data_IF_699927016137
#
_entry.id   IF_699927016137
#
_cell.length_a   1.000
_cell.length_b   1.000
_cell.length_c   1.000
_cell.angle_alpha   90.00
_cell.angle_beta   90.00
_cell.angle_gamma   90.00
#
_symmetry.space_group_name_H-M   'P 1'
#
loop_
_entity.id
_entity.type
_entity.pdbx_description
1 polymer ?
#
# COMPACT_ATOMS: atom_id res chain seq x y z
N UNK A 1 -19.57 6.07 3.63
CA UNK A 1 -18.19 6.37 3.48
C UNK A 1 -17.70 5.10 2.12
N UNK A 2 -16.50 5.72 1.60
CA UNK A 2 -15.65 4.56 0.57
C UNK A 2 -15.00 3.75 1.53
N UNK A 3 -14.85 2.72 1.32
CA UNK A 3 -13.90 1.56 2.04
C UNK A 3 -13.19 0.94 1.04
N UNK A 4 -12.13 0.49 0.97
CA UNK A 4 -11.11 -0.73 0.47
C UNK A 4 -10.22 -1.63 1.57
N UNK A 5 -9.98 -2.60 1.09
CA UNK A 5 -8.73 -3.52 1.75
C UNK A 5 -7.88 -2.97 1.77
N UNK A 6 -7.15 -3.75 2.77
CA UNK A 6 -5.91 -2.82 3.16
C UNK A 6 -4.58 -3.49 1.94
N UNK A 7 -4.40 -4.46 1.45
CA UNK A 7 -4.00 -5.52 0.84
C UNK A 7 -4.69 -4.99 -0.82
N UNK A 8 -3.33 -5.63 -1.71
CA UNK A 8 -3.96 -6.00 -3.18
C UNK A 8 -3.05 -7.31 -3.55
N UNK A 9 -4.11 -7.84 -4.48
CA UNK A 9 -3.25 -9.26 -5.01
C UNK A 9 -1.64 -8.84 -5.61
N UNK A 10 -1.25 -9.88 -5.97
CA UNK A 10 -0.21 -10.07 -6.70
C UNK A 10 0.25 -9.49 -8.22
N UNK A 11 -1.12 -9.08 -8.76
CA UNK A 11 -1.57 -8.49 -10.16
C UNK A 11 -1.49 -7.10 -9.80
N UNK A 12 -1.27 -6.97 -8.57
CA UNK A 12 -2.06 -5.45 -8.27
C UNK A 12 -3.32 -5.46 -8.39
N UNK A 13 -3.81 -5.88 -8.49
CA UNK A 13 -5.91 -5.82 -8.27
C UNK A 13 -6.24 -5.92 -6.85
N UNK A 14 -7.11 -5.29 -6.84
CA UNK A 14 -7.99 -5.20 -5.66
C UNK A 14 -8.66 -6.45 -5.38
N UNK A 15 -8.53 -6.97 -4.11
CA UNK A 15 -9.10 -7.77 -3.61
C UNK A 15 -10.93 -7.69 -3.95
N UNK A 16 -11.77 -8.52 -4.64
CA UNK A 16 -13.29 -8.31 -5.23
C UNK A 16 -14.39 -8.57 -3.94
N UNK A 17 -14.35 -9.23 -2.94
CA UNK A 17 -14.78 -9.45 -2.14
C UNK A 17 -14.64 -9.78 -0.58
N UNK A 18 -15.53 -9.38 0.36
CA UNK A 18 -14.42 -9.77 1.52
C UNK A 18 -14.27 -11.40 1.71
N UNK A 19 -15.08 -12.16 1.46
CA UNK A 19 -14.13 -13.76 1.43
C UNK A 19 -13.24 -14.21 0.85
N UNK A 20 -12.81 -13.00 -0.20
CA UNK A 20 -10.88 -13.30 -0.94
C UNK A 20 -10.32 -12.88 -0.31
N UNK A 21 -10.44 -11.45 0.63
CA UNK A 21 -9.26 -11.39 1.72
C UNK A 21 -9.57 -12.03 2.80
N UNK A 22 -10.37 -12.54 3.46
CA UNK A 22 -10.72 -12.96 4.88
C UNK A 22 -9.99 -14.92 4.22
N UNK A 23 -10.13 -15.20 3.23
CA UNK A 23 -9.10 -16.22 2.89
C UNK A 23 -7.64 -15.72 3.05
N UNK A 24 -6.99 -14.90 2.77
CA UNK A 24 -5.77 -14.71 2.87
C UNK A 24 -5.38 -14.11 4.19
N UNK A 25 -6.59 -13.00 4.87
CA UNK A 25 -5.78 -13.08 6.62
C UNK A 25 -6.10 -14.04 7.16
N UNK A 26 -6.79 -15.48 7.30
CA UNK A 26 -6.75 -16.62 7.69
C UNK A 26 -6.00 -17.24 7.33
N UNK A 27 -4.71 -16.91 6.56
CA UNK A 27 -3.65 -17.72 6.37
C UNK A 27 -1.99 -17.26 7.07
N UNK A 28 -2.28 -15.84 7.51
CA UNK A 28 -1.46 -14.85 8.03
C UNK A 28 -0.94 -15.77 9.31
N UNK A 29 0.81 -16.00 9.48
CA UNK A 29 1.24 -16.65 10.50
C UNK A 29 1.22 -16.04 11.55
N UNK A 30 1.01 -14.58 12.03
CA UNK A 30 0.95 -13.89 12.96
C UNK A 30 0.12 -13.98 14.01
N UNK A 31 -1.72 -13.65 13.29
CA UNK A 31 -2.71 -13.45 13.47
C UNK A 31 -3.86 -12.80 12.92
N UNK A 32 -4.66 -13.50 13.13
CA UNK A 32 -5.62 -13.31 12.11
C UNK A 32 -6.95 -11.87 12.49
N UNK A 33 -7.04 -11.84 13.95
CA UNK A 33 -8.09 -11.52 15.66
C UNK A 33 -9.12 -12.50 15.64
N UNK A 34 -9.30 -12.46 16.72
CA UNK A 34 -9.04 -11.75 17.91
C UNK A 34 -7.30 -12.20 18.93
N UNK A 35 -7.09 -13.17 18.20
CA UNK A 35 -6.52 -13.89 19.25
C UNK A 35 -5.10 -14.61 18.05
N UNK A 36 -3.79 -13.96 18.80
CA UNK A 36 -2.79 -14.29 18.20
C UNK A 36 -2.61 -15.90 18.26
N UNK A 37 -1.70 -16.37 17.29
CA UNK A 37 -1.15 -17.95 17.03
C UNK A 37 -0.26 -18.14 18.04
N UNK A 38 0.09 -17.02 18.90
CA UNK A 38 0.85 -17.45 20.34
C UNK A 38 -0.34 -17.61 21.69
N UNK A 39 -2.20 -17.12 21.16
CA UNK A 39 -3.21 -17.49 21.65
C UNK A 39 -3.26 -16.48 22.98
N UNK A 40 -2.35 -15.15 22.78
CA UNK A 40 -2.98 -14.07 23.42
C UNK A 40 -3.95 -13.10 22.54
N UNK A 41 -4.65 -12.50 23.63
CA UNK A 41 -5.30 -11.26 23.01
C UNK A 41 -4.63 -10.47 21.90
N UNK A 42 -4.98 -10.42 20.76
CA UNK A 42 -4.51 -9.40 19.59
C UNK A 42 -5.29 -8.63 18.55
N UNK A 43 -5.01 -6.85 18.95
CA UNK A 43 -6.41 -6.32 18.47
C UNK A 43 -6.61 -5.96 17.13
N UNK A 44 -5.95 -5.98 16.32
CA UNK A 44 -5.74 -5.78 15.06
C UNK A 44 -5.63 -7.17 14.01
N UNK A 45 -5.16 -7.22 13.00
CA UNK A 45 -4.44 -7.75 12.11
C UNK A 45 -3.35 -7.62 11.67
N UNK A 46 -2.50 -8.83 11.05
CA UNK A 46 -1.28 -8.76 10.26
C UNK A 46 -1.58 -8.92 8.77
N UNK A 47 -1.22 -7.41 7.91
CA UNK A 47 -0.92 -8.11 6.61
C UNK A 47 0.59 -8.23 6.05
N UNK A 48 0.81 -9.59 5.86
CA UNK A 48 2.44 -10.07 5.59
C UNK A 48 2.15 -9.79 3.83
N UNK A 49 2.96 -10.83 3.33
CA UNK A 49 3.49 -11.14 2.16
C UNK A 49 2.39 -11.88 1.48
N UNK A 50 1.56 -12.62 2.60
CA UNK A 50 0.66 -13.29 2.55
C UNK A 50 -0.33 -13.04 1.58
N UNK A 51 -1.01 -11.73 2.20
CA UNK A 51 -1.99 -11.05 1.75
C UNK A 51 -2.05 -9.73 1.02
N UNK A 52 -0.50 -9.82 1.36
CA UNK A 52 -0.15 -8.84 0.08
C UNK A 52 1.65 -8.83 -0.78
N UNK A 53 1.56 -9.57 -1.31
CA UNK A 53 2.70 -10.47 -1.96
C UNK A 53 3.81 -9.31 -2.61
N UNK A 54 2.95 -8.33 -3.28
CA UNK A 54 3.31 -7.21 -4.28
C UNK A 54 3.88 -5.81 -3.15
N UNK A 55 3.86 -5.86 -1.59
CA UNK A 55 3.82 -4.93 -0.88
C UNK A 55 4.76 -4.70 -0.26
N UNK A 56 5.94 -5.53 -0.57
CA UNK A 56 7.64 -5.54 -0.31
C UNK A 56 8.18 -4.66 -1.75
N UNK A 57 8.81 -3.79 -1.35
CA UNK A 57 9.21 -3.16 -1.87
C UNK A 57 10.74 -3.55 -1.58
N UNK A 58 11.59 -3.81 -3.17
CA UNK A 58 13.12 -3.93 -3.03
C UNK A 58 13.82 -2.97 -4.81
N UNK A 59 15.07 -2.85 -4.87
CA UNK A 59 15.14 -2.88 -6.13
C UNK A 59 15.18 -3.03 -7.40
N UNK A 60 14.58 -4.48 -7.02
CA UNK A 60 14.33 -5.26 -8.38
C UNK A 60 12.97 -5.53 -8.93
N UNK A 61 12.22 -4.81 -8.08
CA UNK A 61 10.62 -5.16 -8.21
C UNK A 61 10.22 -3.73 -8.54
N UNK A 62 10.51 -2.42 -8.20
CA UNK A 62 10.06 -1.39 -8.43
C UNK A 62 9.12 -1.14 -9.79
N UNK A 63 8.97 -1.34 -10.61
CA UNK A 63 7.74 -1.68 -11.46
C UNK A 63 6.44 -2.46 -11.04
N UNK A 64 6.63 -2.99 -10.47
CA UNK A 64 5.55 -4.30 -9.82
C UNK A 64 5.17 -3.97 -8.37
N UNK A 65 5.82 -3.37 -7.84
CA UNK A 65 5.23 -3.42 -6.32
C UNK A 65 4.47 -2.28 -5.99
N UNK A 66 3.81 -2.71 -5.19
CA UNK A 66 1.90 -2.30 -4.92
C UNK A 66 2.16 -1.77 -3.43
N UNK A 67 1.93 -0.59 -3.20
CA UNK A 67 2.10 0.05 -1.70
C UNK A 67 0.73 -0.65 -0.78
N UNK A 68 0.60 -0.91 0.32
CA UNK A 68 -0.84 -1.43 0.98
C UNK A 68 -1.95 0.15 0.89
N UNK A 69 -2.58 -0.03 0.98
CA UNK A 69 -3.93 1.37 0.73
C UNK A 69 -4.53 1.43 2.44
N UNK A 70 -4.67 2.85 2.02
CA UNK A 70 -5.71 3.27 3.27
C UNK A 70 -6.88 2.72 3.00
N UNK A 71 -7.36 1.81 4.32
CA UNK A 71 -8.87 1.27 4.18
C UNK A 71 -9.83 2.44 4.06
N UNK A 72 -9.96 3.42 4.74
CA UNK A 72 -11.04 4.57 4.88
C UNK A 72 -10.11 5.64 5.02
N UNK A 73 -10.92 6.99 4.08
CA UNK A 73 -10.46 8.47 3.84
C UNK A 73 -10.58 8.81 5.57
N UNK A 74 -9.73 9.71 5.93
CA UNK A 74 -9.68 10.53 6.79
C UNK A 74 -8.23 11.71 7.10
N UNK A 75 -8.26 11.95 8.40
CA UNK A 75 -7.28 12.87 8.99
C UNK A 75 -5.96 12.11 9.40
N UNK A 76 -4.74 12.04 9.16
CA UNK A 76 -3.76 11.93 9.14
C UNK A 76 -3.83 12.73 10.88
N UNK A 77 -3.59 11.83 11.92
CA UNK A 77 -3.31 12.73 13.46
C UNK A 77 -2.51 12.34 14.57
N UNK A 78 -1.85 11.80 14.13
CA UNK A 78 -0.52 11.43 14.86
C UNK A 78 -0.08 10.23 13.42
N UNK A 79 1.49 10.29 14.01
CA UNK A 79 2.76 9.11 12.89
C UNK A 79 3.74 9.61 13.55
N UNK A 80 4.64 8.16 13.58
CA UNK A 80 6.16 7.96 13.71
C UNK A 80 7.05 7.92 11.89
N UNK A 81 8.03 8.23 11.53
CA UNK A 81 8.30 7.76 10.25
C UNK A 81 9.91 7.21 11.25
N UNK A 82 10.45 6.08 11.17
CA UNK A 82 11.91 6.10 11.59
C UNK A 82 12.86 6.38 10.32
N UNK A 83 13.90 7.52 10.53
CA UNK A 83 14.96 7.74 9.47
C UNK A 83 15.21 6.49 8.96
N UNK A 84 15.70 5.35 9.37
CA UNK A 84 16.15 4.06 8.76
C UNK A 84 15.45 2.75 9.72
N UNK A 85 15.63 1.93 9.62
CA UNK A 85 15.39 0.74 9.89
C UNK A 85 16.12 0.46 11.78
N UNK A 86 15.08 0.41 12.89
CA UNK A 86 15.89 0.33 14.10
C UNK A 86 16.28 -1.43 13.87
N UNK A 87 17.38 -1.67 14.51
CA UNK A 87 18.58 -2.75 14.94
C UNK A 87 18.54 -2.97 16.23
N UNK A 88 18.50 -3.99 16.46
CA UNK A 88 19.03 -5.05 17.73
C UNK A 88 19.83 -5.97 17.57
N UNK A 89 20.19 -6.40 18.39
CA UNK A 89 21.43 -8.04 18.75
C UNK A 89 20.69 -8.68 19.69
N UNK A 90 21.24 -9.93 19.30
CA UNK A 90 20.23 -11.61 19.56
C UNK A 90 20.84 -12.68 19.31
N UNK A 91 21.90 -13.06 20.41
CA UNK A 91 22.46 -14.26 19.98
C UNK A 91 24.02 -13.98 18.80
N UNK A 92 24.32 -12.76 18.87
CA UNK A 92 25.41 -12.35 18.07
C UNK A 92 24.66 -12.14 16.22
N UNK A 93 23.33 -12.40 16.02
CA UNK A 93 22.69 -11.99 14.87
C UNK A 93 22.04 -10.51 15.30
N UNK A 94 21.75 -9.80 14.08
CA UNK A 94 21.60 -8.80 14.03
C UNK A 94 19.95 -9.01 13.83
N UNK A 95 19.02 -8.04 14.34
CA UNK A 95 17.70 -8.20 13.90
C UNK A 95 17.14 -6.67 13.60
N UNK A 96 16.17 -6.36 13.10
CA UNK A 96 15.74 -5.45 12.46
C UNK A 96 14.29 -5.05 12.11
N UNK A 97 13.93 -4.12 12.53
CA UNK A 97 12.43 -3.57 12.91
C UNK A 97 12.27 -2.14 12.47
N UNK A 98 10.43 -2.18 12.16
CA UNK A 98 10.36 -0.46 11.69
C UNK A 98 9.11 -0.79 12.92
N UNK A 99 9.39 0.93 13.69
CA UNK A 99 8.37 1.48 14.34
C UNK A 99 7.78 2.42 13.63
N UNK A 100 7.50 2.77 12.29
CA UNK A 100 7.06 3.69 11.53
C UNK A 100 5.33 3.26 11.80
N UNK A 101 4.56 4.52 11.96
CA UNK A 101 3.14 3.90 12.00
C UNK A 101 2.16 5.47 11.48
N UNK A 102 1.36 5.23 11.05
CA UNK A 102 0.14 6.48 10.79
C UNK A 102 -1.38 6.16 11.11
N UNK A 103 -1.50 7.20 12.24
CA UNK A 103 -2.83 6.97 13.04
C UNK A 103 -3.84 7.84 12.13
N UNK A 104 -4.96 7.20 11.58
CA UNK A 104 -5.98 8.13 10.63
C UNK A 104 -7.18 8.22 11.53
N UNK A 105 -7.99 9.50 12.00
CA UNK A 105 -9.08 9.44 12.44
C UNK A 105 -9.94 9.94 11.24
N UNK A 106 -10.91 8.69 11.33
CA UNK A 106 -12.14 8.95 10.35
C UNK A 106 -13.35 8.49 10.56
N UNK A 107 -14.44 9.53 10.18
CA UNK A 107 -15.44 9.47 10.91
C UNK A 107 -16.64 8.75 9.68
N UNK A 108 -17.53 7.95 10.10
CA UNK A 108 -18.52 7.14 9.33
C UNK A 108 -19.70 7.71 10.15
N UNK A 109 -20.77 7.98 8.50
CA UNK A 109 -22.21 8.87 9.02
C UNK A 109 -23.00 7.78 7.53
N UNK A 110 -23.20 6.64 8.51
CA UNK A 110 -24.03 5.40 7.62
C UNK A 110 -25.22 6.55 6.41
N UNK A 111 -26.16 7.02 7.55
CA UNK A 111 -26.99 7.90 6.70
C UNK A 111 -26.22 9.42 6.69
N UNK A 112 -26.50 10.08 5.77
CA UNK A 112 -26.09 11.38 5.42
C UNK A 112 -27.50 12.41 6.08
N UNK A 113 -28.65 11.74 6.47
CA UNK A 113 -29.67 12.87 7.01
C UNK A 113 -29.70 12.85 8.25
N UNK A 114 -28.70 11.65 9.11
CA UNK A 114 -28.50 11.31 10.39
C UNK A 114 -27.74 11.69 10.85
N UNK A 115 -26.71 12.69 10.46
CA UNK A 115 -25.72 13.22 11.11
C UNK A 115 -24.87 13.42 12.31
N UNK A 116 -26.17 13.03 13.59
CA UNK A 116 -25.89 12.73 14.80
C UNK A 116 -25.21 11.29 14.91
N UNK A 117 -25.80 10.44 14.01
CA UNK A 117 -25.72 9.06 13.85
C UNK A 117 -23.89 8.87 13.62
N UNK A 118 -23.02 9.60 13.62
CA UNK A 118 -22.06 9.56 13.00
C UNK A 118 -20.90 8.75 14.37
N UNK A 119 -19.93 7.93 13.60
CA UNK A 119 -18.63 7.40 14.55
C UNK A 119 -17.63 7.97 13.59
N UNK A 120 -16.99 8.64 15.34
CA UNK A 120 -15.86 8.34 14.80
C UNK A 120 -14.89 7.39 15.26
N UNK A 121 -14.00 6.89 14.77
CA UNK A 121 -12.94 5.88 14.64
C UNK A 121 -11.60 6.32 13.94
N UNK A 122 -11.00 5.43 14.46
CA UNK A 122 -9.32 5.67 14.35
C UNK A 122 -8.72 4.42 13.12
N UNK A 123 -8.20 4.40 12.63
CA UNK A 123 -7.15 2.95 11.91
C UNK A 123 -5.36 3.59 12.70
N UNK A 124 -5.15 2.40 12.46
CA UNK A 124 -3.79 2.63 13.13
C UNK A 124 -2.82 1.77 12.20
N UNK A 125 -1.93 2.02 11.70
CA UNK A 125 -1.25 1.24 10.56
C UNK A 125 0.56 1.48 11.55
N UNK A 126 0.66 0.14 11.49
CA UNK A 126 2.05 -0.22 12.60
C UNK A 126 3.18 -0.80 11.85
N UNK A 127 4.52 -0.26 12.15
CA UNK A 127 5.71 -1.56 11.07
C UNK A 127 5.81 -1.13 9.55
N UNK A 128 5.16 0.07 9.44
CA UNK A 128 5.71 0.66 7.91
C UNK A 128 6.81 0.50 7.16
N UNK A 129 7.21 0.33 6.17
CA UNK A 129 8.88 0.57 5.70
C UNK A 129 9.08 2.38 5.74
N UNK A 130 10.54 2.30 6.93
CA UNK A 130 10.93 3.53 6.39
C UNK A 130 11.48 3.88 5.55
N UNK A 131 11.29 5.64 5.49
CA UNK A 131 11.93 6.29 3.80
C UNK A 131 13.45 5.74 3.89
N UNK A 132 14.24 5.27 4.53
CA UNK A 132 15.31 4.88 3.96
C UNK A 132 15.44 3.56 3.06
N UNK A 133 14.38 2.75 2.89
CA UNK A 133 14.14 1.47 2.15
C UNK A 133 13.59 1.86 1.05
N UNK A 134 12.86 3.09 0.48
CA UNK A 134 12.88 3.44 -0.62
C UNK A 134 13.61 3.61 -1.33
N UNK A 135 13.56 3.37 -2.93
CA UNK A 135 15.10 3.67 -3.31
C UNK A 135 15.19 5.11 -4.16
N UNK A 136 16.23 5.47 -4.15
CA UNK A 136 16.52 6.96 -4.64
C UNK A 136 16.84 6.83 -6.19
N UNK A 137 15.85 6.87 -6.99
CA UNK A 137 16.01 7.15 -8.48
C UNK A 137 16.39 8.47 -8.93
N UNK A 138 16.80 8.21 -10.59
CA UNK A 138 17.27 9.33 -11.19
C UNK A 138 16.03 9.83 -11.70
N UNK A 139 15.79 11.33 -11.80
CA UNK A 139 14.90 12.22 -12.32
C UNK A 139 15.49 12.46 -13.51
N UNK A 140 14.48 12.45 -15.13
CA UNK A 140 14.93 13.27 -15.72
C UNK A 140 13.97 14.15 -16.75
N UNK A 141 14.20 14.60 -17.32
CA UNK A 141 13.77 15.80 -17.95
C UNK A 141 13.88 16.19 -19.73
N UNK A 142 12.69 16.20 -20.09
CA UNK A 142 12.61 16.02 -21.78
C UNK A 142 13.41 17.07 -22.37
N UNK A 143 14.45 16.86 -22.85
CA UNK A 143 15.29 18.06 -23.66
C UNK A 143 14.29 18.98 -24.62
N UNK A 144 14.50 20.12 -25.79
CA UNK A 144 14.14 20.64 -26.42
C UNK A 144 14.01 19.61 -28.12
N UNK A 145 15.20 19.04 -27.84
CA UNK A 145 15.41 17.64 -29.31
C UNK A 145 14.78 16.36 -28.79
N UNK A 146 14.71 16.29 -27.33
CA UNK A 146 13.43 14.81 -27.09
C UNK A 146 12.11 15.12 -27.66
N UNK A 147 11.55 16.50 -27.91
CA UNK A 147 10.66 16.50 -28.06
C UNK A 147 10.15 15.43 -29.52
N UNK A 148 8.81 14.74 -29.16
CA UNK A 148 8.42 13.80 -29.97
C UNK A 148 8.94 12.17 -29.94
N UNK A 149 9.85 12.11 -28.56
CA UNK A 149 10.13 10.96 -28.53
C UNK A 149 9.47 10.07 -28.19
N UNK A 150 9.88 8.79 -28.90
CA UNK A 150 8.38 7.49 -28.52
C UNK A 150 8.58 6.84 -27.85
N UNK A 151 7.42 7.06 -26.89
CA UNK A 151 7.57 5.76 -25.59
C UNK A 151 7.38 3.98 -26.20
N UNK A 152 8.04 3.27 -25.96
CA UNK A 152 7.59 1.91 -26.29
C UNK A 152 7.22 1.26 -25.48
N UNK A 153 6.60 0.16 -25.29
CA UNK A 153 5.81 -0.89 -24.70
C UNK A 153 6.47 -1.64 -24.00
N UNK A 154 5.85 -1.76 -22.71
CA UNK A 154 6.70 -2.59 -21.37
C UNK A 154 5.81 -4.15 -21.23
N UNK A 155 6.20 -4.92 -20.97
CA UNK A 155 5.91 -6.27 -21.21
C UNK A 155 6.20 -7.15 -20.03
N UNK A 156 7.40 -6.45 -19.11
CA UNK A 156 8.07 -7.05 -18.18
C UNK A 156 8.67 -8.08 -18.40
N UNK A 157 8.80 -8.31 -20.21
CA UNK A 157 9.70 -9.70 -20.54
C UNK A 157 11.08 -9.43 -21.16
N UNK A 158 11.56 -8.23 -21.25
CA UNK A 158 12.03 -7.96 -22.26
C UNK A 158 13.60 -7.68 -21.52
N UNK A 159 14.64 -8.53 -22.34
CA UNK A 159 16.19 -8.78 -21.85
C UNK A 159 17.03 -7.83 -22.54
N UNK A 160 18.21 -7.87 -21.58
CA UNK A 160 19.15 -7.34 -22.20
C UNK A 160 19.78 -7.61 -23.47
N UNK A 161 20.17 -6.38 -24.27
CA UNK A 161 20.72 -6.30 -25.54
C UNK A 161 19.45 -6.66 -26.92
N UNK A 162 18.43 -7.36 -26.30
CA UNK A 162 17.23 -7.67 -27.43
C UNK A 162 16.67 -6.25 -28.27
N UNK A 163 15.95 -6.36 -29.67
CA UNK A 163 15.38 -5.09 -30.25
C UNK A 163 14.75 -4.48 -29.13
N UNK A 164 15.10 -3.19 -29.21
CA UNK A 164 13.75 -2.48 -29.04
C UNK A 164 12.62 -2.84 -29.01
N UNK A 165 11.54 -2.46 -27.78
CA UNK A 165 10.01 -2.55 -27.76
C UNK A 165 9.61 -2.23 -28.79
N UNK A 166 8.25 -2.19 -29.31
CA UNK A 166 7.67 -1.47 -30.49
C UNK A 166 7.28 -0.60 -29.65
N UNK A 167 6.90 0.98 -30.38
CA UNK A 167 6.67 1.80 -29.75
C UNK A 167 4.98 1.70 -29.29
N UNK A 168 4.47 2.84 -28.64
CA UNK A 168 3.15 2.69 -28.07
C UNK A 168 2.24 3.42 -29.08
N UNK A 169 3.03 4.22 -29.93
CA UNK A 169 1.82 5.23 -30.45
C UNK A 169 1.94 6.82 -30.05
N UNK A 170 2.64 7.03 -28.44
CA UNK A 170 2.35 8.14 -27.70
C UNK A 170 3.95 8.59 -27.83
N UNK A 171 4.17 9.63 -27.86
CA UNK A 171 5.18 10.22 -27.58
C UNK A 171 5.58 11.25 -26.52
N UNK A 172 7.03 11.63 -25.76
CA UNK A 172 6.84 12.61 -24.83
C UNK A 172 7.13 13.90 -25.34
N UNK A 173 7.00 15.05 -24.60
CA UNK A 173 6.77 16.28 -24.95
C UNK A 173 7.86 16.87 -24.09
N UNK A 174 8.51 18.51 -24.81
CA UNK A 174 9.50 19.05 -24.02
C UNK A 174 9.00 19.40 -22.94
N UNK A 175 9.86 19.39 -21.61
CA UNK A 175 9.87 19.74 -20.42
C UNK A 175 9.65 18.76 -19.44
N UNK A 176 8.81 17.85 -20.39
CA UNK A 176 7.93 16.61 -19.43
C UNK A 176 8.78 15.82 -18.68
N UNK A 177 9.43 15.50 -17.02
CA UNK A 177 9.61 14.82 -16.02
C UNK A 177 9.34 12.95 -15.71
N UNK A 178 10.26 12.61 -15.60
CA UNK A 178 10.08 11.35 -15.75
C UNK A 178 10.83 10.70 -14.65
N UNK A 179 10.34 9.63 -14.02
CA UNK A 179 11.52 8.69 -13.04
C UNK A 179 12.05 7.32 -13.66
N UNK A 180 13.11 7.30 -13.98
CA UNK A 180 13.83 5.96 -14.71
C UNK A 180 13.86 4.52 -13.08
N UNK A 181 12.90 3.83 -13.45
CA UNK A 181 12.69 2.68 -12.49
C UNK A 181 14.27 1.86 -12.52
N UNK A 182 14.50 1.36 -13.82
CA UNK A 182 15.44 0.61 -13.87
C UNK A 182 16.04 1.15 -15.61
N UNK A 183 17.48 0.79 -15.83
CA UNK A 183 17.93 1.16 -17.35
C UNK A 183 18.10 -0.60 -17.72
N UNK A 184 18.02 -0.29 -19.15
CA UNK A 184 18.10 -1.51 -20.15
C UNK A 184 19.13 -0.95 -21.18
N UNK A 185 19.90 -1.95 -21.89
CA UNK A 185 20.09 -1.89 -23.08
C UNK A 185 19.19 -2.71 -24.64
N UNK A 186 19.02 -1.69 -25.27
CA UNK A 186 18.06 -2.62 -26.27
C UNK A 186 19.31 -1.97 -27.91
N UNK A 187 18.91 -3.01 -29.02
CA UNK A 187 19.45 -2.86 -29.84
C UNK A 187 18.05 -1.83 -31.09
N UNK A 188 18.46 -0.89 -31.39
CA UNK A 188 17.32 0.10 -32.19
C UNK A 188 18.66 0.60 -33.45
N UNK A 189 17.84 0.01 -34.71
CA UNK A 189 18.46 0.80 -36.14
C UNK A 189 19.81 0.58 -36.26
N UNK A 190 20.55 -0.51 -36.28
CA UNK A 190 22.07 -1.15 -36.16
C UNK A 190 22.70 -0.40 -34.82
N UNK A 191 22.17 0.70 -34.05
CA UNK A 191 22.91 0.85 -32.83
C UNK A 191 22.46 0.28 -31.82
N UNK A 192 23.18 0.17 -30.57
CA UNK A 192 22.89 -0.58 -29.14
C UNK A 192 22.72 0.83 -28.32
N UNK A 193 21.59 0.91 -27.60
CA UNK A 193 21.63 2.32 -26.70
C UNK A 193 20.65 2.08 -25.50
N UNK A 194 21.15 3.20 -24.84
CA UNK A 194 20.69 2.76 -23.00
C UNK A 194 18.86 3.09 -23.03
N UNK A 195 17.83 2.83 -22.95
CA UNK A 195 16.67 2.73 -22.21
C UNK A 195 16.55 2.97 -20.60
N UNK A 196 15.55 3.69 -20.35
CA UNK A 196 15.22 3.59 -19.09
C UNK A 196 13.26 3.05 -19.10
N UNK A 197 13.48 2.16 -18.00
CA UNK A 197 11.86 2.00 -17.88
C UNK A 197 11.48 3.07 -16.86
N UNK A 198 10.70 3.96 -17.31
CA UNK A 198 10.32 5.18 -16.63
C UNK A 198 9.12 5.07 -16.82
N UNK A 199 8.28 5.87 -15.47
CA UNK A 199 6.42 6.81 -15.20
C UNK A 199 7.01 8.02 -15.12
N UNK A 200 6.16 8.86 -15.83
CA UNK A 200 5.69 9.91 -15.75
C UNK A 200 5.13 10.71 -14.18
N UNK A 201 5.76 11.72 -14.06
CA UNK A 201 5.56 12.66 -12.74
C UNK A 201 4.76 13.46 -12.98
N UNK A 202 3.77 13.55 -12.74
CA UNK A 202 2.61 14.92 -12.07
C UNK A 202 3.25 16.08 -11.69
N UNK A 203 2.37 17.34 -11.95
CA UNK A 203 3.52 18.97 -11.08
C UNK A 203 3.16 18.65 -9.58
N UNK A 204 3.34 17.19 -9.03
CA UNK A 204 2.84 17.04 -7.34
C UNK A 204 4.56 16.19 -7.53
N UNK A 205 5.48 16.04 -8.45
CA UNK A 205 5.89 14.62 -8.72
C UNK A 205 5.59 13.15 -7.87
N UNK A 206 4.35 13.35 -8.55
CA UNK A 206 3.84 11.35 -7.98
C UNK A 206 4.06 11.18 -9.28
N UNK A 207 4.50 9.68 -8.92
CA UNK A 207 4.04 8.69 -10.18
C UNK A 207 3.19 8.33 -10.90
N UNK A 208 2.50 8.39 -12.22
CA UNK A 208 1.54 8.61 -13.18
C UNK A 208 1.32 8.28 -14.03
N UNK A 209 0.83 6.90 -14.93
CA UNK A 209 0.10 6.45 -15.54
C UNK A 209 0.86 4.91 -15.49
N UNK A 210 1.35 3.99 -16.66
CA UNK A 210 1.60 2.93 -16.97
C UNK A 210 3.76 2.87 -16.92
N UNK A 211 4.46 1.98 -16.36
CA UNK A 211 5.81 2.18 -16.97
C UNK A 211 5.73 1.90 -18.36
N UNK A 212 6.72 2.83 -19.06
CA UNK A 212 7.26 2.79 -20.59
C UNK A 212 8.69 2.97 -20.68
N UNK A 213 9.22 2.04 -21.45
CA UNK A 213 10.37 2.25 -22.25
C UNK A 213 10.55 3.30 -23.14
N UNK A 214 11.76 3.82 -22.99
CA UNK A 214 12.19 5.30 -23.32
C UNK A 214 13.80 5.61 -23.57
N UNK A 215 14.15 6.07 -24.88
CA UNK A 215 16.23 6.14 -24.76
C UNK A 215 16.19 7.14 -23.66
N UNK A 216 17.14 6.85 -23.44
CA UNK A 216 18.14 8.01 -22.55
C UNK A 216 19.21 8.94 -22.58
N UNK A 217 19.49 8.52 -24.03
CA UNK A 217 20.59 9.57 -25.48
C UNK A 217 20.43 11.03 -23.97
N UNK A 218 21.75 11.64 -23.87
CA UNK A 218 21.82 12.88 -23.48
C UNK A 218 21.01 14.11 -24.61
N UNK A 219 20.59 13.34 -25.22
CA UNK A 219 20.57 14.76 -26.69
C UNK A 219 19.04 15.12 -26.42
N UNK A 220 17.98 14.19 -25.81
CA UNK A 220 16.99 14.01 -25.59
C UNK A 220 16.19 13.83 -24.03
N UNK A 221 17.26 13.77 -23.54
CA UNK A 221 17.00 13.83 -21.89
C UNK A 221 18.23 14.11 -21.40
N UNK A 222 17.64 14.57 -20.17
CA UNK A 222 18.96 15.63 -19.10
C UNK A 222 18.25 14.91 -17.99
N UNK A 223 19.53 14.20 -16.60
CA UNK A 223 19.12 14.27 -15.54
C UNK A 223 18.88 15.34 -14.66
N UNK A 224 17.80 15.53 -13.53
CA UNK A 224 16.63 16.67 -13.14
C UNK A 224 16.95 15.96 -11.77
N UNK A 225 18.16 15.49 -11.05
CA UNK A 225 18.08 15.46 -9.78
C UNK A 225 17.61 13.85 -9.04
N UNK A 226 16.94 13.41 -8.25
CA UNK A 226 16.78 12.55 -7.85
C UNK A 226 15.01 12.44 -7.04
N UNK A 227 14.61 11.41 -6.90
CA UNK A 227 13.01 11.42 -6.46
C UNK A 227 13.21 9.83 -5.60
N UNK A 228 12.93 9.95 -4.16
CA UNK A 228 12.63 8.81 -3.62
C UNK A 228 11.47 8.23 -4.37
N UNK A 229 11.37 7.01 -4.87
CA UNK A 229 10.65 6.33 -5.63
C UNK A 229 9.30 6.05 -4.43
N UNK A 230 8.04 5.32 -4.82
CA UNK A 230 7.04 4.91 -4.54
C UNK A 230 6.52 5.69 -3.11
N UNK A 231 7.23 6.23 -2.49
CA UNK A 231 7.02 7.47 -1.16
C UNK A 231 5.91 8.03 -1.21
N UNK A 232 4.75 7.34 -0.40
CA UNK A 232 3.55 8.12 -0.95
C UNK A 232 3.53 9.55 -0.42
N UNK A 233 2.41 10.31 -0.81
CA UNK A 233 1.98 11.89 -0.72
C UNK A 233 2.32 12.37 0.86
N UNK A 234 1.60 11.43 1.85
CA UNK A 234 1.58 11.82 3.11
C UNK A 234 2.79 11.42 3.65
N UNK A 235 3.89 10.43 3.30
CA UNK A 235 5.12 10.07 3.37
C UNK A 235 6.23 11.41 3.45
N UNK A 236 5.92 11.62 2.23
CA UNK A 236 6.48 12.93 1.21
C UNK A 236 6.51 14.49 1.97
N UNK A 237 5.10 14.38 2.70
CA UNK A 237 5.17 16.04 3.61
C UNK A 237 5.29 15.70 4.74
N UNK A 238 5.59 14.50 5.23
CA UNK A 238 6.14 14.27 6.58
C UNK A 238 7.79 14.71 6.52
N UNK A 239 8.17 14.02 5.08
CA UNK A 239 9.62 13.98 5.10
C UNK A 239 10.15 15.15 4.74
N UNK A 240 9.61 16.09 4.13
CA UNK A 240 9.67 17.29 4.39
C UNK A 240 10.02 18.18 5.20
N UNK A 241 8.88 17.85 6.60
CA UNK A 241 9.27 18.72 7.88
C UNK A 241 10.56 18.05 8.30
N UNK A 242 11.62 16.96 8.05
CA UNK A 242 12.63 16.34 8.74
C UNK A 242 12.27 15.79 10.11
N UNK A 243 11.73 15.65 10.83
CA UNK A 243 10.84 15.20 12.04
C UNK A 243 11.52 13.42 11.87
N UNK A 244 12.28 12.83 12.45
CA UNK A 244 11.80 11.23 12.73
C UNK A 244 12.04 10.92 14.28
N UNK A 245 12.07 9.26 14.06
CA UNK A 245 11.98 8.66 15.25
C UNK A 245 11.44 9.37 16.55
N UNK A 246 10.36 10.11 16.31
CA UNK A 246 9.52 10.64 17.22
C UNK A 246 8.03 10.61 17.08
N UNK A 247 7.20 10.20 18.12
CA UNK A 247 5.98 10.47 17.54
C UNK A 247 5.32 12.53 17.44
N UNK A 248 5.31 12.55 16.25
CA UNK A 248 4.16 13.63 15.51
C UNK A 248 2.74 14.18 15.43
N UNK A 249 2.28 15.05 16.08
CA UNK A 249 1.15 15.37 15.66
C UNK A 249 1.25 16.12 14.61
N UNK A 250 0.88 16.42 13.39
CA UNK A 250 0.93 17.23 12.10
C UNK A 250 -0.19 18.44 12.71
N UNK A 251 0.65 19.89 12.16
CA UNK A 251 0.61 20.60 12.97
C UNK A 251 0.12 21.45 11.53
N UNK A 252 -0.40 21.31 10.41
CA UNK A 252 -0.82 21.52 9.18
C UNK A 252 -2.28 20.21 8.74
N UNK A 253 -3.14 20.13 8.43
CA UNK A 253 -4.10 19.15 8.18
C UNK A 253 -3.96 18.45 6.97
N UNK A 254 -3.42 17.03 7.13
CA UNK A 254 -2.92 16.12 6.35
C UNK A 254 -4.27 15.02 5.87
N UNK A 255 -4.65 14.71 4.90
CA UNK A 255 -6.00 13.83 5.00
C UNK A 255 -5.63 13.21 3.94
N UNK A 256 -6.41 11.93 3.84
CA UNK A 256 -5.95 10.87 3.05
C UNK A 256 -7.44 9.91 2.66
N UNK A 257 -7.41 9.68 1.31
CA UNK A 257 -9.00 8.99 1.00
C UNK A 257 -8.65 7.14 0.77
N UNK A 258 -9.92 6.43 1.04
CA UNK A 258 -9.88 5.42 1.29
C UNK A 258 -8.66 4.96 -0.46
N UNK A 259 -8.15 4.06 -0.49
CA UNK A 259 -7.18 3.27 -1.87
C UNK A 259 -6.13 4.20 -2.02
N UNK A 260 -5.80 5.10 -1.51
CA UNK A 260 -4.41 6.40 -1.47
C UNK A 260 -3.69 5.01 -0.59
N UNK A 261 -2.23 5.29 -1.18
CA UNK A 261 -0.92 4.50 -1.17
C UNK A 261 -1.07 4.85 0.41
N UNK A 262 -0.74 4.13 1.22
CA UNK A 262 -0.09 3.81 2.77
C UNK A 262 1.16 3.54 2.54
N UNK A 263 1.53 2.78 2.33
CA UNK A 263 3.06 2.43 2.26
C UNK A 263 3.48 1.29 2.19
N UNK A 264 4.62 0.40 2.24
CA UNK A 264 5.07 -1.13 2.19
C UNK A 264 5.55 -1.91 3.25
N UNK A 265 5.37 -3.30 3.26
CA UNK A 265 5.62 -3.56 4.55
C UNK A 265 6.91 -3.57 5.24
N UNK A 266 7.28 -3.02 6.28
CA UNK A 266 8.68 -2.96 6.45
C UNK A 266 8.92 -4.45 7.17
N UNK A 267 10.57 -4.31 6.91
CA UNK A 267 11.35 -5.24 7.21
C UNK A 267 11.30 -6.15 8.65
N UNK A 268 11.30 -6.87 9.27
CA UNK A 268 11.51 -7.54 10.62
C UNK A 268 12.07 -8.86 10.52
N UNK A 269 13.15 -8.81 10.88
CA UNK A 269 13.89 -9.63 11.24
C UNK A 269 13.61 -10.06 12.89
N UNK A 270 13.57 -11.06 13.27
CA UNK A 270 13.14 -11.81 14.27
C UNK A 270 13.89 -12.82 14.92
N UNK A 271 14.16 -13.09 15.99
CA UNK A 271 14.58 -14.54 16.72
C UNK A 271 13.72 -15.69 16.04
N UNK A 272 14.09 -16.75 15.47
CA UNK A 272 13.73 -17.63 14.87
C UNK A 272 13.82 -18.80 16.35
N UNK A 273 13.92 -19.79 15.20
CA UNK A 273 13.92 -21.75 16.02
C UNK A 273 15.44 -21.72 15.71
N UNK A 274 16.02 -22.49 16.59
CA UNK A 274 17.54 -23.23 16.87
C UNK A 274 18.30 -21.54 16.30
N UNK A 275 18.56 -20.80 17.02
CA UNK A 275 19.25 -19.85 17.36
C UNK A 275 19.63 -19.33 15.85
N UNK A 276 18.47 -19.35 14.41
CA UNK A 276 18.67 -18.62 13.59
C UNK A 276 17.91 -17.33 13.98
N UNK A 277 17.39 -16.41 12.73
CA UNK A 277 16.72 -15.74 12.53
C UNK A 277 15.66 -15.57 11.30
N UNK A 278 14.44 -15.05 11.75
CA UNK A 278 13.20 -15.53 10.69
C UNK A 278 13.15 -13.91 10.31
N UNK A 279 12.65 -13.55 8.66
CA UNK A 279 12.66 -12.89 8.12
C UNK A 279 11.01 -12.31 7.40
N UNK A 280 10.00 -11.83 8.21
CA UNK A 280 8.67 -11.21 7.74
C UNK A 280 8.54 -10.19 7.61
N UNK A 281 8.53 -9.78 6.39
CA UNK A 281 8.09 -8.33 6.83
C UNK A 281 6.31 -8.03 6.47
N UNK A 282 5.88 -7.43 7.81
CA UNK A 282 4.70 -7.15 7.77
C UNK A 282 4.29 -6.02 8.14
N UNK A 283 2.37 -5.83 8.21
CA UNK A 283 2.24 -4.37 8.87
C UNK A 283 1.24 -5.05 9.98
N UNK A 284 1.05 -4.25 10.65
CA UNK A 284 -0.31 -4.53 11.85
C UNK A 284 -0.86 -3.32 11.61
N UNK A 285 -2.17 -3.80 11.61
CA UNK A 285 -3.92 -2.96 11.50
C UNK A 285 -4.50 -2.97 12.23
N UNK A 286 -4.71 -1.57 13.31
CA UNK A 286 -5.99 -1.96 14.26
C UNK A 286 -6.96 -0.59 13.86
N UNK A 287 -8.51 -1.53 14.91
CA UNK A 287 -9.23 -0.61 14.05
C UNK A 287 -9.34 -0.10 15.57
N UNK A 288 -10.00 0.62 16.12
CA UNK A 288 -10.32 1.42 17.19
C UNK A 288 -10.90 2.71 17.38
N UNK A 289 -12.09 3.07 18.75
CA UNK A 289 -13.24 4.04 18.42
C UNK A 289 -12.98 4.37 20.16
N UNK A 290 -13.06 5.01 20.44
CA UNK A 290 -13.13 5.69 21.91
C UNK A 290 -14.55 6.62 21.88
N UNK A 291 -15.66 6.62 20.94
CA UNK A 291 -16.46 7.43 20.40
C UNK A 291 -17.77 6.61 21.92
N UNK A 292 -18.43 7.68 22.60
CA UNK A 292 -19.15 7.50 23.46
C UNK A 292 -20.61 6.94 22.87
N UNK A 293 -20.97 7.21 21.30
CA UNK A 293 -21.73 7.08 20.59
C UNK A 293 -21.78 5.19 19.82
N UNK A 294 -20.85 4.71 19.93
CA UNK A 294 -20.71 3.41 19.22
C UNK A 294 -21.37 2.23 20.02
N UNK A 295 -21.93 2.60 21.17
CA UNK A 295 -22.95 1.35 21.54
C UNK A 295 -23.93 1.91 20.41
N UNK A 296 -25.08 2.75 20.64
CA UNK A 296 -26.04 3.50 19.57
C UNK A 296 -25.60 3.29 18.02
N UNK A 297 -24.34 3.45 17.81
CA UNK A 297 -24.24 3.00 16.12
C UNK A 297 -24.46 1.98 16.03
N UNK A 298 -23.36 0.95 16.91
CA UNK A 298 -23.84 -0.91 17.05
C UNK A 298 -25.14 -1.10 16.93
N UNK A 299 -25.65 -0.64 17.76
CA UNK A 299 -27.34 -1.38 18.30
C UNK A 299 -28.45 -0.59 16.79
N UNK A 300 -27.78 0.22 15.75
CA UNK A 300 -28.48 0.93 14.93
C UNK A 300 -29.73 1.48 15.83
N UNK A 301 -29.84 2.20 16.67
CA UNK A 301 -30.72 2.91 17.57
C UNK A 301 -31.00 4.34 16.68
N UNK A 302 -30.30 4.78 15.42
CA UNK A 302 -31.55 6.13 14.79
C UNK A 302 -31.81 5.40 13.48
N UNK A 303 -32.23 3.78 13.59
CA UNK A 303 -32.86 3.26 12.55
C UNK A 303 -32.51 3.39 10.88
N UNK A 304 -31.38 3.63 10.90
CA UNK A 304 -30.43 3.37 9.34
C UNK A 304 -31.17 2.31 8.66
N UNK A 305 -31.69 2.67 7.47
CA UNK A 305 -32.29 1.72 6.57
C UNK A 305 -31.07 1.45 5.36
N UNK A 306 -29.93 1.69 4.88
CA UNK A 306 -29.13 1.88 4.05
C UNK A 306 -27.30 0.94 4.15
N UNK A 307 -26.79 0.45 3.58
CA UNK A 307 -25.91 -0.57 3.65
C UNK A 307 -26.15 -1.90 3.83
N UNK A 308 -25.33 -2.84 3.97
CA UNK A 308 -25.09 -3.72 3.96
C UNK A 308 -25.85 -4.12 5.08
N UNK A 309 -26.45 -5.64 5.13
CA UNK A 309 -27.29 -5.95 6.77
C UNK A 309 -26.78 -6.85 7.31
N UNK A 310 -25.88 -7.24 8.18
CA UNK A 310 -25.29 -8.38 8.60
C UNK A 310 -26.22 -8.79 10.12
N UNK A 311 -26.52 -10.07 10.14
CA UNK A 311 -27.15 -10.67 10.88
C UNK A 311 -26.75 -11.16 11.83
N UNK A 312 -26.69 -10.26 13.20
CA UNK A 312 -25.84 -10.71 14.25
C UNK A 312 -26.36 -12.16 14.83
N UNK A 313 -25.98 -13.56 14.81
CA UNK A 313 -26.69 -14.31 15.24
C UNK A 313 -25.51 -15.31 16.22
N UNK A 314 -26.24 -15.69 17.29
CA UNK A 314 -25.76 -16.53 18.13
C UNK A 314 -25.17 -17.99 17.79
N UNK A 315 -23.98 -18.15 18.09
CA UNK A 315 -22.96 -18.71 17.47
C UNK A 315 -23.46 -20.68 17.46
N UNK A 316 -24.54 -21.12 18.34
CA UNK A 316 -25.45 -21.78 18.61
C UNK A 316 -27.02 -21.86 17.33
N UNK A 317 -27.11 -21.02 16.59
CA UNK A 317 -28.15 -20.67 15.51
C UNK A 317 -28.32 -21.14 14.63
N UNK A 318 -29.07 -21.87 14.07
CA UNK A 318 -29.17 -22.38 12.76
C UNK A 318 -29.46 -21.63 11.31
N UNK A 319 -28.96 -21.36 10.88
CA UNK A 319 -29.02 -20.20 9.63
C UNK A 319 -29.71 -21.21 8.26
N UNK A 320 -30.82 -20.68 7.85
CA UNK A 320 -31.49 -21.56 7.20
C UNK A 320 -31.93 -20.46 5.75
N UNK A 321 -31.58 -21.35 4.67
CA UNK A 321 -31.53 -20.37 3.52
C UNK A 321 -33.17 -20.76 2.90
N UNK A 322 -33.94 -19.59 2.45
CA UNK A 322 -35.23 -19.97 1.79
C UNK A 322 -35.29 -19.84 0.08
N UNK A 323 -35.68 -20.71 -0.52
CA UNK A 323 -35.81 -20.65 -1.83
C UNK A 323 -36.91 -21.02 -2.47
N UNK A 324 -37.88 -20.17 -2.41
CA UNK A 324 -39.15 -20.83 -2.65
C UNK A 324 -40.12 -21.31 -1.90
N UNK A 325 -40.60 -22.63 -1.63
CA UNK A 325 -40.83 -23.59 -0.57
C UNK A 325 -39.67 -24.45 -0.18
N UNK A 326 -38.60 -24.35 -0.54
CA UNK A 326 -37.88 -25.28 0.00
C UNK A 326 -36.76 -24.05 1.29
N UNK A 327 -36.79 -24.88 2.38
CA UNK A 327 -35.90 -24.27 3.57
C UNK A 327 -34.49 -25.37 3.71
N UNK A 328 -33.38 -24.85 3.67
CA UNK A 328 -32.14 -25.81 3.72
C UNK A 328 -31.36 -24.76 4.79
N UNK A 329 -30.89 -25.58 6.01
CA UNK A 329 -29.83 -25.72 6.94
C UNK A 329 -28.77 -25.30 6.05
N UNK A 330 -27.97 -24.13 6.40
CA UNK A 330 -27.16 -23.69 6.06
C UNK A 330 -25.60 -23.76 6.95
N UNK A 331 -26.14 -23.93 8.40
CA UNK A 331 -24.98 -24.07 9.25
C UNK A 331 -24.06 -24.99 9.32
N UNK A 332 -23.91 -25.74 8.08
CA UNK A 332 -23.04 -27.27 7.68
C UNK A 332 -22.26 -26.82 6.86
N UNK A 333 -21.98 -26.05 6.53
CA UNK A 333 -21.34 -25.34 5.16
C UNK A 333 -20.27 -24.31 5.41
N UNK A 334 -20.35 -23.79 6.25
CA UNK A 334 -18.89 -22.82 7.19
C UNK A 334 -18.02 -23.65 8.02
#
# INVERSE_FOLDING_TARGET
MKICFPARKADGKDYSTLDEMMAQVGREPHGTWLAGTNAMWHGGIHITRESAPASVLTSENLDTAVPLSFMAGGEVVAYRLNSQYLSDTWMGKTLQYSSSFVLVKSVCTPDATKAENSLEFYSLYIGLAPPSAFPALQRYRVTERGNGLRLRNYSGQEKTGEPAPVPTGKTLATGQTMVVLRENIFGLDGHILTFGLARLLNKHNEMTGTAFWVSLDPLFMTPDGKQTAHLPAWMQQTVTQGIYDTVVKPTTRMTVAAGDALGFLGEDIIPGELHETETDPYVHIEVLSTDSQLPDFLNNSAGVTGGDKYLHIHPDSYLYTCSGSVIQDTSKSC
#
